data_IF_131348383312
#
_entry.id   IF_131348383312
#
_cell.length_a   1.000
_cell.length_b   1.000
_cell.length_c   1.000
_cell.angle_alpha   90.00
_cell.angle_beta   90.00
_cell.angle_gamma   90.00
#
_symmetry.space_group_name_H-M   'P 1'
#
loop_
_entity.id
_entity.type
_entity.pdbx_description
1 polymer ?
#
# COMPACT_ATOMS: atom_id res chain seq x y z
N UNK A 1 -13.40 -6.74 -10.57
CA UNK A 1 -12.37 -6.87 -10.74
C UNK A 1 -12.14 -8.63 -11.06
N UNK A 2 -11.51 -9.11 -12.18
CA UNK A 2 -11.13 -10.26 -12.70
C UNK A 2 -11.02 -10.64 -11.09
N UNK A 3 -11.54 -12.85 -11.39
CA UNK A 3 -11.13 -13.32 -9.99
C UNK A 3 -9.98 -13.90 -10.11
N UNK A 4 -8.88 -13.54 -9.98
CA UNK A 4 -7.45 -14.10 -10.01
C UNK A 4 -6.67 -14.05 -9.20
N UNK A 5 -4.98 -14.14 -8.47
CA UNK A 5 -3.86 -13.98 -7.59
C UNK A 5 -3.64 -12.82 -7.23
N UNK A 6 -4.05 -11.81 -8.11
CA UNK A 6 -3.96 -10.15 -7.99
C UNK A 6 -4.88 -9.74 -7.38
N UNK A 7 -6.07 -10.88 -7.88
CA UNK A 7 -7.17 -9.95 -7.27
C UNK A 7 -6.96 -10.03 -5.51
N UNK A 8 -6.70 -11.64 -4.79
CA UNK A 8 -7.22 -11.91 -4.21
C UNK A 8 -6.28 -11.46 -3.28
N UNK A 9 -4.76 -11.27 -3.69
CA UNK A 9 -3.48 -10.25 -2.94
C UNK A 9 -4.24 -8.90 -2.77
N UNK A 10 -4.64 -8.08 -3.58
CA UNK A 10 -4.75 -7.02 -3.10
C UNK A 10 -6.45 -6.99 -2.07
N UNK A 11 -7.56 -7.68 -2.08
CA UNK A 11 -8.20 -7.36 -1.53
C UNK A 11 -7.92 -7.99 -0.05
N UNK A 12 -7.11 -8.52 0.48
CA UNK A 12 -6.55 -8.85 1.51
C UNK A 12 -5.45 -8.39 2.30
N UNK A 13 -4.98 -7.09 1.44
CA UNK A 13 -4.04 -6.24 2.03
C UNK A 13 -4.54 -5.03 2.34
N UNK A 14 -4.60 -4.84 4.03
CA UNK A 14 -5.18 -3.34 4.34
C UNK A 14 -4.86 -2.47 3.58
N UNK A 15 -3.37 -2.31 3.98
CA UNK A 15 -3.20 -0.71 2.92
C UNK A 15 -3.73 -0.55 1.82
N UNK A 16 -3.56 -1.47 0.72
CA UNK A 16 -3.68 -1.30 -0.58
C UNK A 16 -5.66 -1.27 -0.89
N UNK A 17 -6.17 -1.54 0.35
CA UNK A 17 -7.61 -1.22 0.66
C UNK A 17 -8.00 0.28 1.10
N UNK A 18 -7.18 0.23 1.53
CA UNK A 18 -7.19 1.85 2.41
C UNK A 18 -6.80 3.16 1.40
N UNK A 19 -5.99 2.63 0.38
CA UNK A 19 -5.51 3.44 -0.49
C UNK A 19 -6.65 3.67 -1.76
N UNK A 20 -7.43 2.52 -1.44
CA UNK A 20 -8.27 2.94 -3.01
C UNK A 20 -9.50 3.38 -2.28
N UNK A 21 -10.15 2.84 -1.23
CA UNK A 21 -10.86 3.72 -0.73
C UNK A 21 -10.91 5.12 -0.36
N UNK A 22 -9.41 5.46 -0.14
CA UNK A 22 -9.18 6.98 0.10
C UNK A 22 -9.63 7.39 -1.61
N UNK A 23 -9.17 7.19 -2.67
CA UNK A 23 -9.14 7.52 -3.87
C UNK A 23 -10.63 7.58 -4.07
N UNK A 24 -11.54 6.27 -4.18
CA UNK A 24 -12.96 6.55 -4.11
C UNK A 24 -13.36 7.07 -3.57
N UNK A 25 -13.01 7.70 -2.23
CA UNK A 25 -13.95 8.61 -1.51
C UNK A 25 -13.83 10.30 -1.89
N UNK A 26 -12.99 10.64 -2.78
CA UNK A 26 -12.53 11.79 -3.26
C UNK A 26 -12.92 11.68 -4.81
N UNK A 27 -13.13 10.66 -5.33
CA UNK A 27 -13.56 10.25 -6.88
C UNK A 27 -15.17 9.51 -6.59
N UNK A 28 -16.36 10.01 -6.24
CA UNK A 28 -17.42 9.80 -6.73
C UNK A 28 -18.02 9.10 -8.15
N UNK A 29 -17.72 9.28 -9.00
CA UNK A 29 -18.00 9.04 -10.23
C UNK A 29 -18.26 7.47 -10.92
N UNK A 30 -18.73 6.90 -11.34
CA UNK A 30 -18.65 5.31 -11.63
C UNK A 30 -17.53 5.36 -12.37
N UNK A 31 -16.90 6.22 -12.94
CA UNK A 31 -15.73 5.99 -14.11
C UNK A 31 -14.63 5.90 -13.62
N UNK A 32 -14.74 6.04 -12.38
CA UNK A 32 -13.22 6.59 -11.25
C UNK A 32 -13.27 4.91 -10.74
N UNK A 33 -14.23 4.10 -10.77
CA UNK A 33 -14.00 2.95 -10.12
C UNK A 33 -12.83 1.85 -11.35
N UNK A 34 -12.56 2.08 -12.83
CA UNK A 34 -11.82 1.04 -13.27
C UNK A 34 -10.61 1.79 -13.20
N UNK A 35 -10.17 2.92 -12.46
CA UNK A 35 -8.68 3.57 -12.10
C UNK A 35 -8.80 3.32 -10.95
N UNK A 36 -9.85 3.33 -9.97
CA UNK A 36 -9.51 2.35 -8.66
C UNK A 36 -8.92 1.14 -8.75
N UNK A 37 -9.53 -0.15 -9.79
CA UNK A 37 -8.92 -0.98 -9.65
C UNK A 37 -7.77 -1.54 -10.00
N UNK A 38 -7.19 -0.53 -11.47
CA UNK A 38 -6.47 -0.58 -12.10
C UNK A 38 -5.08 -0.37 -11.12
N UNK A 39 -5.61 0.79 -9.86
CA UNK A 39 -4.31 1.21 -8.83
C UNK A 39 -4.09 0.25 -8.16
N UNK A 40 -5.61 -0.76 -7.75
CA UNK A 40 -5.64 -1.93 -6.76
C UNK A 40 -5.00 -3.21 -7.33
N UNK A 41 -5.08 -2.88 -8.30
CA UNK A 41 -4.34 -4.45 -9.44
C UNK A 41 -2.88 -4.18 -9.33
N UNK A 42 -2.01 -2.81 -9.86
CA UNK A 42 -0.85 -2.23 -9.91
C UNK A 42 0.08 -2.85 -8.24
N UNK A 43 -0.92 -2.17 -7.47
CA UNK A 43 0.22 -2.37 -6.13
C UNK A 43 -0.27 -3.96 -5.67
N UNK A 44 -0.60 -4.54 -6.27
CA UNK A 44 -0.58 -6.47 -5.55
C UNK A 44 0.14 -7.14 -6.74
N UNK A 45 0.18 -6.43 -7.60
CA UNK A 45 1.45 -6.96 -8.35
C UNK A 45 2.85 -6.56 -7.60
N UNK A 46 2.87 -5.36 -7.71
CA UNK A 46 4.11 -4.83 -7.35
C UNK A 46 3.92 -5.27 -5.69
N UNK A 47 3.63 -5.29 -4.91
CA UNK A 47 3.93 -6.77 -3.56
C UNK A 47 4.29 -8.17 -3.94
N UNK A 48 4.09 -8.36 -4.90
CA UNK A 48 4.30 -9.59 -5.36
C UNK A 48 5.57 -9.67 -5.75
N UNK A 49 6.46 -8.33 -6.78
CA UNK A 49 7.63 -8.47 -7.00
C UNK A 49 8.18 -7.92 -5.89
N UNK A 50 8.12 -7.25 -4.45
CA UNK A 50 8.79 -7.14 -3.69
C UNK A 50 8.77 -8.53 -2.69
N UNK A 51 7.65 -9.66 -2.36
CA UNK A 51 7.43 -10.79 -1.93
C UNK A 51 8.61 -11.92 -2.43
N UNK A 52 9.33 -11.63 -3.85
CA UNK A 52 10.20 -12.40 -4.27
C UNK A 52 11.77 -11.96 -3.70
N UNK A 53 11.64 -10.77 -3.48
CA UNK A 53 12.89 -10.46 -2.60
C UNK A 53 12.93 -10.45 -1.20
N UNK A 54 12.15 -10.14 -0.68
CA UNK A 54 11.97 -9.80 1.01
C UNK A 54 10.63 -10.71 1.23
N UNK A 55 10.71 -11.45 2.28
CA UNK A 55 9.76 -12.03 2.85
C UNK A 55 8.48 -11.33 3.80
N UNK A 56 7.96 -10.60 3.41
CA UNK A 56 6.96 -9.37 3.72
C UNK A 56 5.39 -10.12 2.77
N UNK A 57 4.57 -10.14 4.39
CA UNK A 57 3.11 -10.55 3.49
C UNK A 57 2.37 -9.14 3.10
N UNK A 58 2.16 -8.32 3.79
CA UNK A 58 1.65 -6.58 3.52
C UNK A 58 2.42 -5.89 2.55
N UNK A 59 1.91 -4.88 2.17
CA UNK A 59 2.29 -3.81 1.69
C UNK A 59 3.42 -2.85 2.45
N UNK A 60 2.42 -2.65 3.58
CA UNK A 60 3.03 -1.58 4.78
C UNK A 60 4.61 -1.93 5.45
N UNK A 61 4.87 -3.38 5.29
CA UNK A 61 5.58 -3.73 6.09
C UNK A 61 6.61 -3.65 5.13
N UNK A 62 6.64 -3.25 3.57
CA UNK A 62 8.05 -3.25 2.59
C UNK A 62 7.78 -2.08 2.70
N UNK A 63 7.51 -0.91 3.19
CA UNK A 63 7.23 0.61 3.09
C UNK A 63 8.35 1.28 4.39
N UNK A 64 9.39 0.32 4.93
CA UNK A 64 10.29 0.58 5.68
C UNK A 64 11.69 1.62 4.59
N UNK A 65 12.41 2.83 5.31
CA UNK A 65 13.40 3.25 4.52
C UNK A 65 14.40 2.36 4.20
N UNK A 66 14.55 1.48 5.04
CA UNK A 66 15.42 0.23 4.77
C UNK A 66 15.22 -0.98 3.53
N UNK A 67 14.34 -0.92 2.98
CA UNK A 67 13.91 -0.57 1.84
C UNK A 67 13.83 -0.57 0.49
N UNK A 68 14.42 0.36 0.63
CA UNK A 68 14.66 1.81 -0.18
C UNK A 68 15.08 1.15 -1.89
N UNK A 69 16.18 0.56 -1.76
CA UNK A 69 16.64 -0.07 -2.69
C UNK A 69 16.09 -0.67 -3.83
N UNK A 70 15.83 -1.81 -2.81
CA UNK A 70 14.51 -3.52 -3.20
C UNK A 70 13.01 -2.65 -3.91
N UNK A 71 12.62 -1.51 -3.14
CA UNK A 71 11.45 -1.13 -3.74
C UNK A 71 11.46 -0.30 -5.23
N UNK A 72 12.88 0.56 -5.16
CA UNK A 72 12.80 1.10 -6.72
C UNK A 72 13.13 0.30 -7.99
N UNK A 73 13.86 -1.03 -7.33
CA UNK A 73 14.43 -2.32 -7.81
C UNK A 73 13.19 -2.93 -8.34
N UNK A 74 12.29 -3.36 -7.66
CA UNK A 74 11.09 -3.86 -7.92
C UNK A 74 10.11 -2.92 -8.62
N UNK A 75 10.32 -1.79 -8.47
CA UNK A 75 9.56 -0.33 -9.33
C UNK A 75 9.75 -0.17 -11.08
N UNK A 76 11.35 -0.11 -11.03
CA UNK A 76 12.36 -0.60 -12.45
C UNK A 76 11.18 -1.79 -12.62
N UNK A 77 11.79 -3.38 -12.44
CA UNK A 77 10.81 -4.28 -13.25
C UNK A 77 9.44 -4.21 -13.78
N UNK A 78 8.38 -3.95 -12.34
CA UNK A 78 7.16 -3.30 -12.61
C UNK A 78 7.00 -2.62 -14.09
N UNK A 79 7.93 -1.78 -14.24
CA UNK A 79 7.78 -0.74 -15.24
C UNK A 79 8.47 -1.09 -16.24
N UNK A 80 9.27 -2.26 -16.58
CA UNK A 80 9.76 -2.96 -17.74
C UNK A 80 11.00 -2.16 -18.01
N UNK A 81 11.95 -1.55 -16.87
CA UNK A 81 13.04 -0.81 -17.48
C UNK A 81 13.95 -1.72 -18.19
N UNK A 82 14.78 -0.95 -18.95
CA UNK A 82 15.69 -1.76 -20.16
C UNK A 82 16.75 -1.04 -19.91
N UNK A 83 17.82 -1.47 -18.67
CA UNK A 83 19.28 -0.81 -18.43
C UNK A 83 19.83 -0.95 -19.84
N UNK A 84 19.76 -1.09 -20.72
CA UNK A 84 20.94 -1.33 -22.09
C UNK A 84 20.38 0.22 -22.60
N UNK A 85 18.92 0.34 -22.81
CA UNK A 85 18.65 1.89 -23.48
C UNK A 85 18.29 3.13 -22.78
N UNK A 86 18.42 2.27 -21.04
CA UNK A 86 17.77 3.71 -20.21
C UNK A 86 16.39 3.78 -19.96
N UNK A 87 15.42 3.13 -21.00
CA UNK A 87 14.22 3.50 -21.02
C UNK A 87 12.69 2.43 -20.19
N UNK A 88 11.72 3.24 -20.47
CA UNK A 88 10.90 2.31 -19.82
C UNK A 88 9.68 1.86 -20.71
N UNK A 89 9.63 0.55 -20.57
CA UNK A 89 8.80 -0.24 -21.68
C UNK A 89 7.15 -0.02 -21.07
N UNK A 90 6.76 0.52 -19.62
CA UNK A 90 5.51 1.34 -19.69
C UNK A 90 5.70 2.32 -18.69
N UNK A 91 5.81 3.63 -19.66
CA UNK A 91 6.48 4.66 -19.27
C UNK A 91 5.03 5.46 -17.90
N UNK A 92 4.08 5.00 -18.69
CA UNK A 92 2.92 5.55 -17.51
C UNK A 92 3.09 4.70 -16.23
N UNK A 93 3.30 3.77 -16.14
CA UNK A 93 3.58 2.67 -15.02
C UNK A 93 4.49 3.64 -13.84
N UNK A 94 5.49 3.74 -14.36
CA UNK A 94 6.92 4.48 -13.75
C UNK A 94 6.20 5.34 -13.22
N UNK A 95 5.18 6.29 -14.19
CA UNK A 95 4.90 7.55 -13.60
C UNK A 95 3.86 7.38 -12.19
N UNK A 96 3.03 6.56 -12.38
CA UNK A 96 1.77 6.26 -11.63
C UNK A 96 2.68 5.65 -10.23
N UNK A 97 3.76 4.85 -10.83
CA UNK A 97 4.47 4.48 -9.00
C UNK A 97 4.84 5.03 -8.24
N UNK A 98 5.24 6.30 -8.32
CA UNK A 98 5.48 7.21 -8.17
C UNK A 98 4.26 7.97 -7.08
N UNK A 99 3.49 8.07 -7.54
CA UNK A 99 2.24 8.95 -6.87
C UNK A 99 1.42 7.84 -6.38
N UNK A 100 1.47 6.72 -6.55
CA UNK A 100 0.64 5.48 -5.75
C UNK A 100 1.26 5.55 -4.65
N UNK A 101 3.13 5.06 -4.77
CA UNK A 101 3.46 4.81 -3.58
C UNK A 101 3.89 5.71 -2.26
N UNK A 102 3.43 7.15 -2.87
CA UNK A 102 3.47 8.46 -1.77
C UNK A 102 1.90 8.05 -1.32
N UNK A 103 0.69 7.60 -2.02
CA UNK A 103 -0.08 7.61 -1.71
C UNK A 103 -0.46 6.51 -0.69
N UNK A 104 0.74 5.61 -0.40
CA UNK A 104 0.61 4.43 0.48
C UNK A 104 1.32 4.83 1.70
N UNK A 105 1.90 6.11 1.42
CA UNK A 105 2.89 6.10 2.57
C UNK A 105 2.17 6.77 3.53
N UNK A 106 1.64 7.84 3.14
CA UNK A 106 0.18 8.80 3.78
C UNK A 106 -0.73 8.07 4.36
N UNK A 107 -1.34 6.89 3.56
CA UNK A 107 -2.34 5.91 4.37
C UNK A 107 -2.01 4.90 4.82
N UNK A 108 -0.88 4.87 4.80
CA UNK A 108 0.15 3.56 6.05
C UNK A 108 0.73 4.52 6.98
N UNK A 109 1.02 5.78 7.05
CA UNK A 109 1.17 6.67 8.57
C UNK A 109 -0.09 6.94 9.30
N UNK A 110 -0.83 7.02 8.35
CA UNK A 110 -2.51 7.66 8.68
C UNK A 110 -3.28 6.57 10.11
N UNK A 111 -2.93 5.42 8.91
CA UNK A 111 -2.73 4.09 9.59
C UNK A 111 -2.49 4.02 11.25
N UNK A 112 -0.86 3.96 10.82
CA UNK A 112 0.05 3.53 11.93
C UNK A 112 -0.47 4.79 13.22
N UNK A 113 -0.47 6.02 13.00
CA UNK A 113 -1.27 7.21 14.16
C UNK A 113 -2.49 6.71 14.86
N UNK A 114 -3.55 6.12 13.91
CA UNK A 114 -4.47 5.57 14.82
C UNK A 114 -4.83 4.31 15.05
N UNK A 115 -3.87 4.13 15.09
CA UNK A 115 -3.49 2.05 15.73
C UNK A 115 -2.73 3.44 17.27
N UNK A 116 -1.73 3.88 17.41
CA UNK A 116 -1.10 4.34 18.24
C UNK A 116 -2.16 4.93 19.02
N UNK A 117 -2.80 5.80 18.83
CA UNK A 117 -4.00 6.49 19.26
C UNK A 117 -5.21 5.49 20.13
N UNK A 118 -5.62 4.43 19.41
CA UNK A 118 -6.11 3.60 20.10
C UNK A 118 -6.06 2.33 21.49
N UNK A 119 -4.23 2.62 21.02
CA UNK A 119 -3.61 1.75 22.01
C UNK A 119 -3.39 2.77 23.38
N UNK A 120 -3.50 4.23 23.27
CA UNK A 120 -3.59 4.99 24.36
C UNK A 120 -4.42 4.83 25.13
N UNK A 121 -5.39 5.06 24.38
CA UNK A 121 -7.15 5.29 24.65
C UNK A 121 -7.40 4.12 25.42
N UNK A 122 -6.79 2.54 25.37
CA UNK A 122 -7.05 1.62 25.88
C UNK A 122 -6.45 1.34 27.46
N UNK A 123 -5.27 1.69 27.18
CA UNK A 123 -4.31 1.58 28.14
C UNK A 123 -4.65 2.76 29.16
N UNK A 124 -5.27 3.85 28.77
CA UNK A 124 -5.65 5.06 30.34
C UNK A 124 -7.45 4.43 30.41
N UNK A 125 -8.07 3.44 29.71
CA UNK A 125 -9.24 2.94 30.44
C UNK A 125 -8.41 2.03 31.70
N UNK A 126 -8.00 0.81 31.19
CA UNK A 126 -7.23 -0.39 31.90
C UNK A 126 -6.87 0.77 33.17
N UNK A 127 -6.21 1.81 33.27
CA UNK A 127 -5.53 2.17 34.19
C UNK A 127 -6.43 3.27 35.09
N UNK A 128 -7.69 3.59 34.25
CA UNK A 128 -9.17 4.25 35.21
C UNK A 128 -9.42 3.04 36.18
N UNK A 129 -9.76 1.58 35.77
CA UNK A 129 -10.54 0.58 35.90
C UNK A 129 -9.43 0.37 37.63
N UNK A 130 -8.59 -0.02 37.30
CA UNK A 130 -7.52 -0.40 38.47
C UNK A 130 -7.79 0.67 39.73
N UNK A 131 -8.31 1.67 39.70
CA UNK A 131 -7.82 2.75 40.35
C UNK A 131 -8.53 3.37 41.32
N UNK A 132 -10.42 1.96 40.67
CA UNK A 132 -11.89 2.22 41.46
C UNK A 132 -12.13 0.97 42.69
N UNK A 133 -10.73 0.13 43.43
CA UNK A 133 -10.77 -0.94 43.44
C UNK A 133 -10.34 -0.91 44.94
N UNK A 134 -9.51 0.55 45.54
CA UNK A 134 -9.32 1.02 46.69
C UNK A 134 -10.13 1.80 47.43
#
# INVERSE_FOLDING_TARGET
>A
MRADEISCTAKMDPLICAVVRRYLRSHRDKQFRLVAYKKMRQLAAFLSEIKKKKPVKKLLQSLDPANFDIIVECAKISARFDAKTATYGALSLASHMRTELKDCIDVGYNMSLKLHHRETEEATKLNGATKCQH
#
